data_IF_475344707486
#
_entry.id   IF_475344707486
#
_cell.length_a   1.000
_cell.length_b   1.000
_cell.length_c   1.000
_cell.angle_alpha   90.00
_cell.angle_beta   90.00
_cell.angle_gamma   90.00
#
_symmetry.space_group_name_H-M   'P 1'
#
loop_
_entity.id
_entity.type
_entity.pdbx_description
1 polymer ?
#
# COMPACT_ATOMS: atom_id res chain seq x y z
N UNK A 1 -18.96 -7.49 -29.48
CA UNK A 1 -19.96 -6.49 -28.77
C UNK A 1 -19.46 -5.38 -28.01
N UNK A 2 -18.82 -5.96 -26.75
CA UNK A 2 -18.77 -5.43 -26.14
C UNK A 2 -17.03 -3.94 -26.40
N UNK A 3 -16.77 -4.71 -26.82
CA UNK A 3 -15.78 -3.72 -27.95
C UNK A 3 -16.18 -2.62 -28.31
N UNK A 4 -17.48 -2.78 -29.48
CA UNK A 4 -17.59 -1.71 -29.94
C UNK A 4 -18.74 -0.83 -29.11
N UNK A 5 -19.42 -1.23 -28.19
CA UNK A 5 -19.93 -0.46 -27.02
C UNK A 5 -19.17 0.33 -26.26
N UNK A 6 -18.47 -0.32 -26.07
CA UNK A 6 -16.87 0.97 -25.12
C UNK A 6 -16.80 1.76 -25.96
N UNK A 7 -16.40 1.48 -27.21
CA UNK A 7 -16.11 2.61 -28.16
C UNK A 7 -17.14 3.66 -28.46
N UNK A 8 -18.21 2.71 -28.69
CA UNK A 8 -19.46 4.20 -29.05
C UNK A 8 -19.95 5.39 -27.45
N UNK A 9 -19.81 4.52 -26.20
CA UNK A 9 -20.42 5.09 -25.08
C UNK A 9 -19.07 5.57 -24.84
N UNK A 10 -17.53 5.77 -24.92
CA UNK A 10 -16.61 6.61 -24.47
C UNK A 10 -16.68 7.72 -26.27
N UNK A 11 -16.86 7.79 -27.33
CA UNK A 11 -17.10 8.58 -28.20
C UNK A 11 -19.30 9.73 -27.46
N UNK A 12 -19.09 9.18 -27.04
CA UNK A 12 -21.03 9.93 -27.05
C UNK A 12 -20.78 10.64 -25.52
N UNK A 13 -19.76 9.67 -24.83
CA UNK A 13 -19.58 10.86 -23.23
C UNK A 13 -18.04 10.23 -22.74
N UNK A 14 -17.24 11.69 -23.01
CA UNK A 14 -15.64 10.91 -23.09
C UNK A 14 -15.41 11.47 -21.68
N UNK A 15 -16.09 11.66 -20.71
CA UNK A 15 -15.74 11.60 -19.30
C UNK A 15 -16.41 10.77 -18.89
N UNK A 16 -17.10 9.15 -19.09
CA UNK A 16 -17.19 8.58 -18.53
C UNK A 16 -16.58 7.12 -18.11
N UNK A 17 -16.15 6.47 -17.44
CA UNK A 17 -15.07 5.79 -16.40
C UNK A 17 -15.75 4.09 -17.34
N UNK A 18 -15.17 3.56 -17.75
CA UNK A 18 -15.90 1.83 -18.07
C UNK A 18 -14.70 1.02 -17.41
N UNK A 19 -15.37 0.51 -16.34
CA UNK A 19 -15.02 -0.64 -15.00
C UNK A 19 -15.21 -2.07 -15.47
N UNK A 20 -14.45 -2.78 -15.77
CA UNK A 20 -14.77 -4.28 -16.01
C UNK A 20 -14.12 -5.40 -14.65
N UNK A 21 -15.72 -5.89 -14.55
CA UNK A 21 -15.70 -7.08 -13.44
C UNK A 21 -15.81 -8.11 -14.18
N UNK A 22 -14.31 -8.78 -13.97
CA UNK A 22 -13.97 -10.27 -14.77
C UNK A 22 -13.18 -10.96 -13.53
N UNK A 23 -13.27 -12.05 -13.19
CA UNK A 23 -12.76 -12.44 -12.09
C UNK A 23 -11.88 -14.18 -12.64
N UNK A 24 -11.89 -13.81 -13.70
CA UNK A 24 -11.28 -14.72 -14.82
C UNK A 24 -10.02 -14.73 -15.23
N UNK A 25 -9.58 -15.20 -16.39
CA UNK A 25 -8.38 -15.18 -16.85
C UNK A 25 -8.45 -14.22 -18.30
N UNK A 26 -9.87 -13.48 -18.29
CA UNK A 26 -9.50 -12.85 -19.78
C UNK A 26 -8.26 -11.94 -19.82
N UNK A 27 -7.52 -11.79 -20.99
CA UNK A 27 -6.51 -11.10 -20.80
C UNK A 27 -6.60 -9.44 -21.43
N UNK A 28 -5.87 -8.57 -20.74
CA UNK A 28 -6.26 -7.39 -21.59
C UNK A 28 -7.47 -6.86 -21.92
N UNK A 29 -7.90 -6.51 -20.49
CA UNK A 29 -9.31 -5.82 -20.49
C UNK A 29 -9.14 -4.22 -20.78
N UNK A 30 -8.21 -3.73 -19.93
CA UNK A 30 -7.74 -2.30 -20.28
C UNK A 30 -7.02 -1.95 -21.25
N UNK A 31 -6.30 -2.42 -22.17
CA UNK A 31 -5.71 -1.97 -23.14
C UNK A 31 -6.83 -1.67 -24.09
N UNK A 32 -6.21 -1.27 -25.29
CA UNK A 32 -6.90 0.20 -26.00
C UNK A 32 -7.62 -0.67 -26.96
N UNK A 33 -9.08 -0.01 -27.86
CA UNK A 33 -9.09 -0.70 -28.81
C UNK A 33 -8.66 -1.04 -29.99
N UNK A 34 -7.71 0.20 -30.42
CA UNK A 34 -6.89 -0.04 -31.67
C UNK A 34 -5.88 -1.51 -31.40
N UNK A 35 -5.78 -1.56 -30.35
CA UNK A 35 -4.71 -3.16 -30.12
C UNK A 35 -5.52 -4.32 -30.18
N UNK A 36 -6.74 -4.45 -30.98
CA UNK A 36 -7.68 -5.28 -30.66
C UNK A 36 -8.53 -5.80 -29.53
N UNK A 37 -7.95 -5.35 -28.06
CA UNK A 37 -8.33 -5.19 -27.21
C UNK A 37 -9.67 -4.74 -26.29
N UNK A 38 -10.37 -4.76 -25.38
CA UNK A 38 -11.88 -4.48 -25.31
C UNK A 38 -12.11 -2.79 -24.62
N UNK A 39 -10.82 -2.08 -24.50
CA UNK A 39 -11.37 -0.38 -24.10
C UNK A 39 -11.84 -0.30 -22.81
N UNK A 40 -12.11 -1.14 -21.87
CA UNK A 40 -12.37 -0.48 -20.07
C UNK A 40 -10.86 -0.02 -20.36
N UNK A 41 -11.33 1.23 -19.21
CA UNK A 41 -10.51 2.16 -18.61
C UNK A 41 -9.63 1.16 -17.19
N UNK A 42 -11.00 0.65 -16.53
CA UNK A 42 -10.34 -0.03 -15.33
C UNK A 42 -11.06 -1.39 -15.13
N UNK A 43 -10.00 -2.66 -14.53
CA UNK A 43 -10.44 -4.11 -13.80
C UNK A 43 -10.57 -3.73 -12.56
N UNK A 44 -12.02 -4.01 -12.01
CA UNK A 44 -11.86 -4.75 -10.67
C UNK A 44 -10.86 -5.89 -10.06
N UNK A 45 -10.33 -5.44 -8.78
CA UNK A 45 -9.07 -6.42 -8.60
C UNK A 45 -9.63 -7.32 -7.84
N UNK A 46 -10.43 -8.38 -7.78
CA UNK A 46 -11.45 -9.27 -6.58
C UNK A 46 -9.91 -10.28 -6.09
N UNK A 47 -9.00 -10.48 -6.73
CA UNK A 47 -8.04 -11.02 -6.62
C UNK A 47 -7.10 -10.62 -5.16
N UNK A 48 -6.90 -8.89 -5.69
CA UNK A 48 -5.46 -8.82 -4.21
C UNK A 48 -6.72 -8.40 -3.27
N UNK A 49 -7.98 -8.52 -3.33
CA UNK A 49 -8.84 -8.06 -1.86
C UNK A 49 -8.56 -9.49 -1.45
N UNK A 50 -8.89 -11.04 -1.92
CA UNK A 50 -9.20 -11.84 -1.04
C UNK A 50 -8.00 -12.44 -1.12
N UNK A 51 -7.07 -12.21 -1.35
CA UNK A 51 -5.36 -12.19 -1.25
C UNK A 51 -4.93 -11.44 -0.06
N UNK A 52 -5.41 -10.45 0.13
CA UNK A 52 -5.24 -9.62 1.48
C UNK A 52 -6.00 -10.34 2.58
N UNK A 53 -7.42 -10.32 2.46
CA UNK A 53 -8.44 -10.80 2.88
C UNK A 53 -7.98 -12.13 4.42
N UNK A 54 -7.60 -13.12 3.03
CA UNK A 54 -7.31 -14.42 3.40
C UNK A 54 -5.90 -14.88 4.10
N UNK A 55 -5.21 -13.46 3.79
CA UNK A 55 -4.25 -13.21 4.83
C UNK A 55 -4.23 -13.14 6.59
N UNK A 56 -4.60 -11.46 6.59
CA UNK A 56 -5.08 -11.14 7.74
C UNK A 56 -6.29 -11.85 8.48
N UNK A 57 -7.01 -12.53 8.27
CA UNK A 57 -8.30 -13.37 9.02
C UNK A 57 -7.29 -14.86 9.38
N UNK A 58 -6.02 -15.17 8.80
CA UNK A 58 -5.42 -16.19 9.48
C UNK A 58 -4.27 -15.61 11.12
N UNK A 59 -4.62 -16.67 11.79
CA UNK A 59 -3.87 -16.41 13.16
C UNK A 59 -2.50 -16.27 13.07
N UNK A 60 -1.65 -15.23 13.93
CA UNK A 60 -0.49 -14.14 13.37
C UNK A 60 0.69 -15.21 13.28
N UNK A 61 0.43 -16.28 14.05
CA UNK A 61 1.58 -17.94 14.21
C UNK A 61 1.77 -18.39 13.14
N UNK A 62 0.62 -18.83 12.62
CA UNK A 62 0.47 -19.23 11.04
C UNK A 62 0.94 -18.49 9.85
N UNK A 63 0.30 -17.01 9.48
CA UNK A 63 0.76 -16.32 8.49
C UNK A 63 1.81 -16.28 7.78
N UNK A 64 2.85 -16.94 8.22
CA UNK A 64 4.31 -17.25 8.00
C UNK A 64 3.82 -18.11 6.27
N UNK A 65 3.06 -18.86 6.73
CA UNK A 65 2.92 -20.13 5.66
C UNK A 65 2.10 -19.53 4.15
N UNK A 66 1.28 -18.25 4.52
CA UNK A 66 0.15 -17.59 4.03
C UNK A 66 0.81 -16.24 2.95
N UNK A 67 1.82 -15.75 3.53
CA UNK A 67 2.85 -14.81 3.30
C UNK A 67 3.10 -14.25 1.76
N UNK A 68 3.23 -14.99 0.88
CA UNK A 68 2.98 -14.99 -0.68
C UNK A 68 1.70 -14.00 -0.89
N UNK A 69 0.51 -14.17 -0.52
CA UNK A 69 -0.90 -13.44 -0.49
C UNK A 69 -0.50 -11.72 -0.14
N UNK A 70 0.41 -11.26 0.60
CA UNK A 70 0.70 -10.43 0.17
C UNK A 70 1.62 -9.78 -1.20
N UNK A 71 2.69 -10.46 -1.47
CA UNK A 71 3.54 -10.23 -2.50
C UNK A 71 2.93 -10.51 -3.64
N UNK A 72 2.60 -11.50 -4.07
CA UNK A 72 2.00 -12.21 -5.22
C UNK A 72 1.39 -11.10 -6.18
N UNK A 73 0.39 -10.13 -5.47
CA UNK A 73 -0.31 -9.23 -6.64
C UNK A 73 0.65 -8.45 -7.01
N UNK A 74 1.90 -8.21 -6.67
CA UNK A 74 2.77 -7.72 -7.55
C UNK A 74 3.19 -8.13 -9.07
N UNK A 75 3.43 -9.25 -8.72
CA UNK A 75 3.60 -10.44 -10.30
C UNK A 75 2.51 -9.98 -11.29
N UNK A 76 1.43 -8.90 -11.03
CA UNK A 76 0.41 -9.05 -12.08
C UNK A 76 -0.18 -7.73 -12.15
N UNK A 77 0.18 -6.40 -11.02
CA UNK A 77 0.29 -5.14 -10.63
C UNK A 77 -0.18 -4.45 -11.95
N UNK A 78 0.93 -5.09 -13.16
CA UNK A 78 0.86 -4.06 -13.92
C UNK A 78 0.89 -4.26 -15.36
N UNK A 79 -0.56 -5.37 -15.28
CA UNK A 79 -0.80 -6.43 -16.28
C UNK A 79 -2.39 -5.73 -16.69
N UNK A 80 -3.10 -5.01 -15.86
CA UNK A 80 -4.44 -4.04 -16.07
C UNK A 80 -4.29 -3.21 -15.09
N UNK A 81 -5.09 -2.19 -15.46
CA UNK A 81 -5.23 -0.83 -14.69
C UNK A 81 -6.27 -1.18 -13.72
N UNK A 82 -5.84 -1.92 -12.70
CA UNK A 82 -6.82 -2.03 -11.72
C UNK A 82 -7.35 -1.40 -10.88
N UNK A 83 -8.44 -0.99 -10.48
CA UNK A 83 -9.55 -0.60 -9.06
C UNK A 83 -9.08 -1.81 -8.02
N UNK A 84 -8.42 -1.20 -6.43
CA UNK A 84 -8.30 -2.15 -5.50
C UNK A 84 -9.13 -1.74 -4.33
N UNK A 85 -10.03 -2.61 -4.14
CA UNK A 85 -11.27 -1.99 -3.04
C UNK A 85 -10.82 -2.90 -1.77
N UNK A 86 -11.48 -2.34 -0.89
CA UNK A 86 -11.68 -2.33 0.82
C UNK A 86 -13.07 -1.85 1.05
N UNK A 87 -14.03 -2.56 0.91
CA UNK A 87 -15.36 -1.77 1.19
C UNK A 87 -16.34 -3.02 2.03
N UNK A 88 -17.93 -2.49 2.22
CA UNK A 88 -18.31 -2.65 2.53
C UNK A 88 -18.69 -4.53 1.81
N UNK A 89 -18.88 -4.18 0.10
CA UNK A 89 -19.28 -5.48 0.02
C UNK A 89 -17.82 -6.20 -0.05
N UNK A 90 -16.61 -5.83 0.32
CA UNK A 90 -15.71 -6.75 0.02
C UNK A 90 -15.49 -7.88 1.95
N UNK A 91 -15.60 -6.44 2.87
CA UNK A 91 -15.92 -6.74 4.65
C UNK A 91 -16.93 -6.65 5.38
N UNK A 92 -18.29 -6.25 4.42
CA UNK A 92 -19.40 -5.84 5.03
C UNK A 92 -19.15 -4.67 6.37
N UNK A 93 -19.43 -4.80 7.44
CA UNK A 93 -20.11 -3.79 8.21
C UNK A 93 -18.15 -3.52 8.73
N UNK A 94 -18.24 -2.69 9.84
CA UNK A 94 -16.82 -2.75 10.41
C UNK A 94 -16.86 -3.92 11.92
N UNK A 95 -17.91 -3.72 12.05
CA UNK A 95 -18.28 -5.23 13.06
C UNK A 95 -17.78 -6.09 12.45
N UNK A 96 -18.53 -6.88 11.25
CA UNK A 96 -18.28 -8.25 10.19
C UNK A 96 -16.87 -8.07 10.61
N UNK A 97 -15.94 -7.06 9.64
CA UNK A 97 -14.37 -7.32 9.41
C UNK A 97 -14.30 -7.35 10.68
N UNK A 98 -14.06 -6.62 11.93
CA UNK A 98 -13.47 -7.06 13.29
C UNK A 98 -13.89 -8.72 13.66
N UNK A 99 -15.14 -9.38 12.93
CA UNK A 99 -15.05 -10.52 13.59
C UNK A 99 -14.29 -11.43 13.68
N UNK A 100 -14.24 -11.21 11.81
CA UNK A 100 -13.23 -12.27 10.98
C UNK A 100 -12.06 -12.14 11.36
N UNK A 101 -10.86 -11.32 12.04
CA UNK A 101 -9.76 -10.94 12.07
C UNK A 101 -9.66 -11.57 13.78
N UNK A 102 -8.17 -12.23 13.90
CA UNK A 102 -7.93 -12.75 14.99
C UNK A 102 -7.18 -11.72 16.30
N UNK A 103 -7.18 -12.15 17.06
CA UNK A 103 -6.68 -11.39 18.45
C UNK A 103 -7.79 -10.52 19.44
N UNK A 104 -7.15 -9.59 19.95
CA UNK A 104 -7.68 -8.69 21.33
C UNK A 104 -8.79 -7.76 20.25
N UNK A 105 -9.72 -7.24 20.77
CA UNK A 105 -10.42 -5.90 20.26
C UNK A 105 -9.48 -4.44 19.69
N UNK A 106 -8.54 -4.58 20.50
CA UNK A 106 -7.42 -3.37 19.83
C UNK A 106 -6.64 -3.85 18.84
N UNK A 107 -6.26 -5.53 18.66
CA UNK A 107 -5.46 -5.91 17.96
C UNK A 107 -6.03 -5.83 17.06
N UNK A 108 -7.42 -6.14 16.56
CA UNK A 108 -8.39 -6.28 15.47
C UNK A 108 -8.29 -5.18 14.76
N UNK A 109 -8.56 -3.63 15.60
CA UNK A 109 -8.59 -2.50 15.22
C UNK A 109 -7.73 -2.01 14.74
N UNK A 110 -6.08 -2.22 15.11
CA UNK A 110 -4.64 -2.34 14.47
C UNK A 110 -4.51 -2.60 13.28
N UNK A 111 -5.28 -3.75 13.16
CA UNK A 111 -5.14 -5.33 11.78
C UNK A 111 -5.78 -4.24 10.79
N UNK A 112 -7.48 -3.80 11.44
CA UNK A 112 -8.28 -2.85 9.95
C UNK A 112 -7.57 -1.54 9.54
N UNK A 113 -7.09 -1.08 10.44
CA UNK A 113 -5.89 0.28 9.92
C UNK A 113 -4.54 -0.19 9.22
N UNK A 114 -4.21 -1.47 9.59
CA UNK A 114 -2.91 -2.12 8.77
C UNK A 114 -3.64 -2.59 7.35
N UNK A 115 -4.35 -3.14 7.09
CA UNK A 115 -5.24 -3.15 6.52
C UNK A 115 -5.87 -2.06 4.88
N UNK A 116 -6.07 -1.07 5.53
CA UNK A 116 -6.51 0.17 4.75
C UNK A 116 -5.58 0.91 4.32
N UNK A 117 -4.04 0.56 5.08
CA UNK A 117 -2.73 1.39 4.60
C UNK A 117 -2.24 0.78 3.88
N UNK A 118 -2.29 -0.51 3.45
CA UNK A 118 -1.79 -1.11 2.60
C UNK A 118 -2.62 -1.19 1.44
N UNK A 119 -3.85 -1.33 1.07
CA UNK A 119 -4.66 -0.50 0.12
C UNK A 119 -3.66 0.51 -0.55
N UNK A 120 -4.37 1.78 0.49
CA UNK A 120 -3.78 2.98 0.02
C UNK A 120 -2.48 3.16 -0.43
N UNK A 121 -1.25 2.40 0.23
CA UNK A 121 -0.38 2.49 -0.09
C UNK A 121 0.41 1.51 -1.47
N UNK A 122 -0.53 0.36 -1.59
CA UNK A 122 -0.46 -0.42 -2.74
C UNK A 122 -0.29 0.00 -4.33
N UNK A 123 0.39 0.05 -5.70
CA UNK A 123 0.17 0.24 -6.96
C UNK A 123 -1.40 -0.27 -7.13
N UNK A 124 -2.13 1.22 -7.77
CA UNK A 124 -3.92 0.86 -8.63
C UNK A 124 -4.23 2.33 -8.16
N UNK A 125 -5.34 2.49 -9.06
CA UNK A 125 -7.00 2.65 -8.00
C UNK A 125 -7.29 2.35 -7.09
N UNK A 126 -7.42 3.40 -6.50
CA UNK A 126 -8.83 2.68 -5.32
C UNK A 126 -9.86 3.44 -4.96
N UNK A 127 -10.46 2.23 -4.36
CA UNK A 127 -12.31 2.42 -4.06
C UNK A 127 -11.93 1.51 -3.19
N UNK A 128 -12.49 2.63 -1.95
CA UNK A 128 -13.10 2.38 -0.78
C UNK A 128 -14.44 3.00 -0.08
N UNK A 129 -15.23 2.46 0.49
CA UNK A 129 -16.49 2.84 1.05
C UNK A 129 -16.33 2.24 2.30
N UNK A 130 -15.83 3.04 3.40
CA UNK A 130 -16.08 3.02 4.66
C UNK A 130 -17.30 2.92 5.56
N UNK A 131 -17.67 2.18 6.30
CA UNK A 131 -18.57 1.93 7.23
C UNK A 131 -19.36 3.71 7.83
N UNK A 132 -20.55 3.86 7.80
CA UNK A 132 -20.98 5.11 7.88
C UNK A 132 -20.92 5.06 9.44
N UNK A 133 -20.84 3.47 9.98
CA UNK A 133 -21.24 3.71 11.40
C UNK A 133 -20.01 3.88 11.81
N UNK A 134 -19.04 4.03 11.25
CA UNK A 134 -17.54 3.40 11.90
C UNK A 134 -16.99 4.69 13.55
N UNK A 135 -16.60 4.51 14.34
CA UNK A 135 -15.80 5.75 14.96
C UNK A 135 -15.02 6.85 14.90
N UNK A 136 -14.86 7.82 15.14
CA UNK A 136 -14.48 9.08 15.10
C UNK A 136 -12.78 9.17 14.60
N UNK A 137 -12.80 8.12 15.43
CA UNK A 137 -10.93 8.16 15.30
C UNK A 137 -10.75 6.98 13.86
N UNK A 138 -11.58 6.33 13.37
CA UNK A 138 -11.54 5.71 12.17
C UNK A 138 -11.86 6.70 10.94
N UNK A 139 -13.03 7.24 11.50
CA UNK A 139 -13.08 8.10 10.32
C UNK A 139 -11.63 9.39 10.41
N UNK A 140 -11.00 9.59 10.95
CA UNK A 140 -9.85 10.44 10.86
C UNK A 140 -8.64 10.07 10.45
N UNK A 141 -8.81 8.64 10.61
CA UNK A 141 -7.67 7.45 9.89
C UNK A 141 -8.05 7.78 8.78
N UNK A 142 -9.68 7.68 7.87
CA UNK A 142 -9.58 7.87 6.59
C UNK A 142 -9.15 8.37 5.46
N UNK A 143 -9.51 9.88 6.88
CA UNK A 143 -9.59 11.10 6.12
C UNK A 143 -8.04 11.34 6.04
N UNK A 144 -7.41 11.55 6.88
CA UNK A 144 -5.90 11.34 6.97
C UNK A 144 -5.02 10.42 5.44
N UNK A 145 -5.54 9.33 5.49
CA UNK A 145 -5.48 8.98 4.53
C UNK A 145 -5.43 8.77 3.07
N UNK A 146 -6.01 9.27 3.09
CA UNK A 146 -7.07 10.21 1.64
C UNK A 146 -6.11 11.46 1.12
N UNK A 147 -5.93 12.43 2.62
CA UNK A 147 -5.08 13.19 2.52
C UNK A 147 -3.58 13.10 2.03
N UNK A 148 -3.02 11.98 2.70
CA UNK A 148 -1.98 11.68 2.51
C UNK A 148 -1.43 11.54 0.99
N UNK A 149 -2.60 10.34 0.28
CA UNK A 149 -2.44 9.70 -0.99
C UNK A 149 -2.45 10.84 -2.31
N UNK A 150 -3.51 11.65 -1.53
CA UNK A 150 -3.70 13.13 -2.57
C UNK A 150 -2.51 14.06 -2.77
N UNK A 151 -1.84 14.00 -1.42
CA UNK A 151 -0.42 15.18 -1.28
C UNK A 151 0.73 14.21 -1.65
N UNK A 152 0.93 12.97 -1.93
CA UNK A 152 1.82 12.25 -1.90
C UNK A 152 2.08 11.46 -4.00
N UNK A 153 2.64 12.45 -4.82
CA UNK A 153 2.80 11.85 -6.11
C UNK A 153 3.14 10.46 -6.10
N UNK A 154 3.78 9.89 -5.33
CA UNK A 154 5.00 8.92 -5.32
C UNK A 154 3.50 7.68 -5.38
N UNK A 155 1.98 8.20 -4.92
CA UNK A 155 0.90 6.97 -4.28
C UNK A 155 0.43 6.61 -5.34
N UNK A 156 0.50 7.76 -6.70
CA UNK A 156 -0.69 7.42 -8.08
C UNK A 156 0.03 7.97 -9.36
N UNK A 157 1.32 8.78 -9.11
CA UNK A 157 1.72 9.26 -10.11
C UNK A 157 2.29 8.58 -11.71
N UNK A 158 2.78 7.16 -11.26
CA UNK A 158 3.09 6.15 -11.65
C UNK A 158 2.58 4.57 -11.41
N UNK A 159 1.15 4.95 -11.40
CA UNK A 159 0.30 3.43 -10.91
C UNK A 159 0.50 2.42 -12.25
N UNK A 160 0.70 2.84 -13.24
CA UNK A 160 0.63 2.36 -14.71
C UNK A 160 1.73 1.96 -14.67
N UNK A 161 2.94 2.26 -13.94
CA UNK A 161 4.74 1.82 -14.61
C UNK A 161 5.39 1.54 -13.31
N UNK A 162 5.72 -0.17 -13.56
CA UNK A 162 6.57 -0.87 -12.62
C UNK A 162 7.78 0.05 -12.03
N UNK A 163 8.40 0.85 -12.84
CA UNK A 163 9.11 1.86 -11.36
C UNK A 163 8.92 2.68 -10.80
N UNK A 164 7.11 3.13 -10.61
CA UNK A 164 7.29 3.60 -9.63
C UNK A 164 6.85 2.52 -7.94
N UNK A 165 7.22 1.46 -8.17
CA UNK A 165 7.43 0.54 -7.30
C UNK A 165 8.70 -0.31 -6.80
N UNK A 166 9.25 -0.85 -5.76
CA UNK A 166 10.42 -1.27 -5.42
C UNK A 166 10.39 -1.77 -4.19
N UNK A 167 10.33 -3.45 -4.49
CA UNK A 167 10.64 -3.69 -2.92
C UNK A 167 11.83 -3.80 -2.25
N UNK A 168 11.89 -3.65 -0.85
CA UNK A 168 13.09 -3.46 0.05
C UNK A 168 12.73 -5.13 0.60
N UNK A 169 11.98 -5.36 1.64
CA UNK A 169 11.29 -6.70 1.91
C UNK A 169 10.46 -7.45 1.47
N UNK A 170 10.45 -8.24 0.84
CA UNK A 170 9.46 -9.07 0.45
C UNK A 170 9.53 -10.49 0.63
N UNK A 171 10.56 -11.18 1.81
CA UNK A 171 10.55 -12.37 1.60
C UNK A 171 11.00 -12.64 3.69
N UNK A 172 10.54 -11.53 4.03
CA UNK A 172 10.29 -11.95 5.43
C UNK A 172 9.18 -12.21 6.56
N UNK A 173 8.62 -13.09 5.91
CA UNK A 173 7.44 -13.97 6.37
C UNK A 173 7.77 -14.43 7.57
N UNK A 174 8.77 -15.23 8.25
CA UNK A 174 9.03 -15.08 9.29
C UNK A 174 8.60 -14.17 10.72
N UNK A 175 8.78 -12.60 10.42
CA UNK A 175 8.56 -11.66 11.20
C UNK A 175 6.89 -11.20 10.56
N UNK A 176 6.34 -11.35 9.07
CA UNK A 176 5.31 -10.59 8.94
C UNK A 176 5.53 -9.37 7.97
N UNK A 177 6.32 -9.02 8.24
CA UNK A 177 7.00 -8.08 7.38
C UNK A 177 6.97 -7.80 6.02
N UNK A 178 6.85 -6.72 5.61
CA UNK A 178 6.84 -6.17 4.19
C UNK A 178 7.36 -4.92 4.12
N UNK A 179 8.56 -4.38 3.69
CA UNK A 179 8.61 -3.04 3.24
C UNK A 179 8.82 -2.88 1.63
N UNK A 180 8.54 -1.71 1.13
CA UNK A 180 8.58 -1.43 -0.19
C UNK A 180 8.80 0.03 -0.69
N UNK A 181 9.26 0.44 -1.15
CA UNK A 181 9.65 2.07 -1.64
C UNK A 181 8.01 2.35 -2.98
N UNK A 182 7.76 3.74 -2.75
CA UNK A 182 6.81 4.52 -3.72
C UNK A 182 7.77 5.53 -3.77
N UNK A 183 7.66 5.17 -5.65
CA UNK A 183 8.60 6.65 -6.27
C UNK A 183 7.66 7.48 -7.45
N UNK A 184 8.50 8.81 -7.47
CA UNK A 184 8.43 9.51 -9.03
C UNK A 184 9.92 9.11 -9.62
N UNK A 185 9.80 10.10 -11.12
CA UNK A 185 11.32 10.21 -11.41
C UNK A 185 12.01 11.34 -10.51
N UNK A 186 11.45 11.71 -10.02
CA UNK A 186 12.19 12.83 -8.12
C UNK A 186 12.28 11.68 -7.48
N UNK A 187 13.59 11.91 -7.06
CA UNK A 187 14.17 11.32 -6.22
C UNK A 187 13.76 11.43 -4.17
N UNK A 188 13.33 12.71 -4.30
CA UNK A 188 12.47 13.77 -3.00
C UNK A 188 11.66 13.49 -3.04
N UNK A 189 10.29 12.71 -4.12
CA UNK A 189 9.01 12.40 -3.77
C UNK A 189 9.32 10.64 -3.16
N UNK A 190 10.22 9.74 -3.38
CA UNK A 190 10.38 8.64 -2.53
C UNK A 190 9.54 8.52 -1.41
N UNK A 191 8.99 7.60 -1.15
CA UNK A 191 8.15 7.01 0.16
C UNK A 191 8.77 5.90 0.35
N UNK A 192 9.40 5.51 1.57
CA UNK A 192 9.67 4.48 2.58
C UNK A 192 8.40 4.23 3.19
N UNK A 193 7.79 2.60 2.81
CA UNK A 193 6.96 2.08 3.69
C UNK A 193 7.19 0.60 4.39
N UNK A 194 6.90 0.72 5.61
CA UNK A 194 7.16 -0.25 6.37
C UNK A 194 6.03 -1.27 6.96
N UNK A 195 5.25 -2.06 6.42
CA UNK A 195 4.11 -2.65 6.87
C UNK A 195 4.16 -3.88 8.22
N UNK A 196 4.15 -4.20 9.14
CA UNK A 196 3.96 -5.16 10.33
C UNK A 196 2.73 -5.21 10.45
N UNK A 197 2.68 -6.47 10.00
CA UNK A 197 1.40 -7.35 9.90
C UNK A 197 1.25 -8.43 11.26
N UNK A 198 2.90 -8.95 12.55
CA UNK A 198 2.62 -9.53 13.26
C UNK A 198 2.01 -8.39 14.62
N UNK A 199 1.95 -9.66 15.82
CA UNK A 199 1.49 -8.94 17.29
C UNK A 199 2.71 -8.23 17.87
N UNK A 200 3.89 -8.24 17.31
CA UNK A 200 5.44 -7.69 18.02
C UNK A 200 5.86 -6.19 17.70
N UNK A 201 5.83 -5.26 18.64
CA UNK A 201 6.59 -4.09 18.09
C UNK A 201 7.86 -4.03 18.33
N UNK A 202 8.68 -3.43 17.44
CA UNK A 202 9.08 -3.03 17.94
C UNK A 202 10.20 -1.74 17.73
N UNK A 203 11.23 -1.44 18.76
CA UNK A 203 12.24 -0.13 19.45
C UNK A 203 12.82 0.50 18.38
N UNK A 204 13.45 -1.09 17.14
CA UNK A 204 14.85 -0.60 16.57
C UNK A 204 14.58 -1.42 15.84
N UNK A 205 13.69 -1.65 14.74
CA UNK A 205 13.94 -1.97 13.29
C UNK A 205 14.01 -1.43 12.25
N UNK A 206 15.32 -2.30 11.95
CA UNK A 206 16.44 -1.89 10.84
C UNK A 206 16.03 -2.43 9.49
N UNK A 207 15.95 -1.50 8.58
CA UNK A 207 15.14 -1.81 6.93
C UNK A 207 16.50 -0.70 5.92
N UNK A 208 16.40 -1.65 4.97
CA UNK A 208 17.39 -0.95 3.55
C UNK A 208 16.61 0.46 3.74
N UNK A 209 17.74 0.92 3.00
CA UNK A 209 16.87 1.84 2.30
C UNK A 209 17.31 2.55 0.84
N UNK A 210 17.21 3.74 -0.17
CA UNK A 210 17.65 3.87 -1.31
C UNK A 210 18.98 4.57 -1.33
N UNK A 211 18.89 5.81 -0.49
CA UNK A 211 20.24 6.58 -0.33
C UNK A 211 20.36 7.15 0.81
N UNK A 212 21.40 7.42 1.05
CA UNK A 212 21.86 8.82 2.25
C UNK A 212 20.94 9.42 2.15
N UNK A 213 20.43 9.94 3.53
CA UNK A 213 19.56 11.20 3.28
C UNK A 213 18.90 10.77 5.14
N UNK A 214 17.69 12.45 4.85
CA UNK A 214 17.15 11.99 5.80
C UNK A 214 15.60 11.53 5.53
N UNK A 215 15.00 10.80 6.73
CA UNK A 215 13.93 9.83 6.71
C UNK A 215 13.01 10.78 7.66
N UNK A 216 11.76 11.45 7.36
CA UNK A 216 10.71 11.94 8.37
C UNK A 216 9.26 11.42 8.33
N UNK A 217 9.16 10.19 8.90
CA UNK A 217 7.47 9.56 9.62
C UNK A 217 6.39 10.80 9.18
N UNK A 218 6.09 10.70 7.86
CA UNK A 218 4.39 11.48 7.79
C UNK A 218 3.59 10.63 8.09
N UNK A 219 3.18 9.49 8.16
CA UNK A 219 2.01 8.91 8.68
C UNK A 219 2.49 7.46 9.61
N UNK A 220 1.73 7.07 10.13
CA UNK A 220 1.81 6.26 10.93
C UNK A 220 0.50 5.59 11.69
N UNK A 221 -0.01 4.13 11.26
CA UNK A 221 -1.15 3.61 11.53
C UNK A 221 -1.59 3.77 13.21
N UNK A 222 -0.62 3.62 14.08
CA UNK A 222 -0.68 3.66 15.10
C UNK A 222 -0.33 4.56 16.01
N UNK A 223 -0.55 5.88 15.34
CA UNK A 223 -0.69 7.61 16.32
C UNK A 223 -2.26 7.21 17.31
N UNK A 224 -2.01 7.88 18.13
CA UNK A 224 -3.07 8.15 19.20
C UNK A 224 -4.46 8.56 19.16
N UNK A 225 -3.70 9.28 17.75
CA UNK A 225 -5.28 10.09 17.67
C UNK A 225 -6.32 9.11 16.73
N UNK A 226 -5.71 8.35 16.06
CA UNK A 226 -6.61 6.94 15.50
C UNK A 226 -7.16 6.15 16.34
N UNK A 227 -6.50 5.69 17.56
CA UNK A 227 -6.93 4.86 18.72
C UNK A 227 -5.96 4.12 18.78
N UNK A 228 -4.38 4.37 18.55
CA UNK A 228 -3.27 3.58 18.43
C UNK A 228 -2.56 3.79 19.43
N UNK A 229 -1.57 2.89 19.82
CA UNK A 229 -1.02 2.94 20.98
C UNK A 229 0.39 3.72 21.37
N UNK A 230 0.12 4.71 19.95
CA UNK A 230 1.18 5.98 19.79
C UNK A 230 3.04 5.54 19.45
N UNK A 231 3.22 4.31 19.30
CA UNK A 231 4.81 3.83 18.73
C UNK A 231 5.18 4.41 17.24
N UNK A 232 5.56 5.73 17.60
CA UNK A 232 5.55 6.54 16.40
C UNK A 232 6.68 7.11 16.50
N UNK A 233 7.55 7.61 15.23
CA UNK A 233 9.22 8.11 15.32
C UNK A 233 8.77 9.75 14.91
N UNK A 234 8.70 10.25 15.95
CA UNK A 234 8.47 11.81 16.26
C UNK A 234 9.72 12.73 15.55
N UNK A 235 10.97 11.93 15.40
CA UNK A 235 11.90 12.53 15.04
C UNK A 235 12.13 12.44 13.91
N UNK A 236 12.91 13.35 12.62
CA UNK A 236 13.47 12.67 11.53
C UNK A 236 14.65 12.30 12.03
N UNK A 237 14.91 10.89 10.88
CA UNK A 237 16.22 10.07 11.39
C UNK A 237 16.86 10.09 9.68
N UNK A 238 18.60 9.69 10.53
CA UNK A 238 19.02 10.07 9.47
C UNK A 238 19.40 8.49 8.81
N UNK A 239 19.82 8.53 7.69
CA UNK A 239 20.32 6.72 7.13
C UNK A 239 21.66 6.68 7.43
N UNK A 240 22.14 5.50 8.25
CA UNK A 240 23.49 5.08 8.18
C UNK A 240 24.02 4.44 7.63
N UNK A 241 25.35 4.42 6.53
CA UNK A 241 26.12 3.64 6.07
C UNK A 241 26.26 2.05 6.62
N UNK A 242 25.65 1.45 6.74
CA UNK A 242 25.31 0.16 7.16
C UNK A 242 24.39 -0.60 6.12
N UNK A 243 25.34 -1.82 5.66
CA UNK A 243 24.55 -3.02 4.77
C UNK A 243 23.05 -3.23 5.42
N UNK A 244 21.76 -3.70 4.95
CA UNK A 244 20.66 -4.02 5.20
C UNK A 244 20.21 -4.29 3.83
N UNK A 245 19.11 -5.35 3.54
CA UNK A 245 18.60 -5.55 2.74
C UNK A 245 18.64 -5.85 1.29
N UNK A 246 20.56 -5.79 1.09
CA UNK A 246 20.96 -5.77 -0.10
C UNK A 246 21.28 -4.57 -0.51
N UNK A 247 20.85 -3.17 0.54
CA UNK A 247 21.15 -1.72 0.56
C UNK A 247 22.64 -1.13 1.32
N UNK A 248 23.41 -0.37 0.74
CA UNK A 248 24.41 -0.18 1.48
C UNK A 248 24.37 0.75 3.10
N UNK A 249 22.52 1.52 2.41
CA UNK A 249 22.28 2.32 3.83
C UNK A 249 21.01 1.74 4.46
N UNK A 250 21.22 1.87 5.72
CA UNK A 250 19.78 1.56 6.71
C UNK A 250 19.17 2.72 7.30
N UNK A 251 17.71 2.40 7.93
CA UNK A 251 17.61 3.39 9.00
C UNK A 251 17.00 2.70 10.32
N UNK A 252 17.04 2.50 10.90
CA UNK A 252 16.77 1.91 12.52
C UNK A 252 15.02 2.97 13.07
N UNK A 253 14.53 2.56 13.08
CA UNK A 253 13.07 3.35 13.25
C UNK A 253 12.07 2.35 14.33
N UNK A 254 11.10 2.70 14.98
CA UNK A 254 9.95 2.31 16.06
C UNK A 254 9.35 1.74 15.02
N UNK A 255 8.38 0.06 14.89
CA UNK A 255 7.67 0.12 14.24
C UNK A 255 6.50 -0.75 15.14
N UNK A 256 5.54 -0.21 15.46
CA UNK A 256 4.28 -0.74 16.04
C UNK A 256 3.80 -2.24 15.56
N UNK A 257 3.30 -2.75 16.48
CA UNK A 257 2.23 -4.16 15.92
C UNK A 257 0.98 -3.73 15.15
N UNK A 258 1.13 -4.78 14.37
CA UNK A 258 0.00 -4.65 13.00
C UNK A 258 -0.08 -3.19 12.60
N UNK A 259 0.79 -2.48 12.31
CA UNK A 259 1.32 -1.21 11.85
C UNK A 259 1.86 -0.61 11.08
N UNK A 260 1.34 0.23 9.67
CA UNK A 260 2.33 0.85 9.02
C UNK A 260 2.73 2.05 8.98
N UNK A 261 3.86 2.31 8.96
CA UNK A 261 4.71 3.71 8.78
C UNK A 261 4.89 4.09 7.17
N UNK A 262 4.99 5.40 7.17
CA UNK A 262 5.27 5.98 5.77
C UNK A 262 5.83 6.86 5.99
N UNK A 263 7.54 6.73 5.71
CA UNK A 263 8.36 8.11 5.86
C UNK A 263 8.41 8.77 3.65
N UNK A 264 8.99 9.56 4.18
CA UNK A 264 9.79 10.61 3.17
C UNK A 264 11.00 10.81 2.96
N UNK A 265 11.49 10.75 2.15
CA UNK A 265 12.80 10.63 1.62
C UNK A 265 13.25 11.75 1.25
N UNK A 266 14.67 12.09 1.86
CA UNK A 266 15.58 13.62 1.65
C UNK A 266 16.60 13.29 1.27
N UNK A 267 17.07 12.89 -0.10
CA UNK A 267 18.55 12.55 -0.21
C UNK A 267 19.50 13.81 0.31
N UNK A 268 20.74 13.39 0.70
CA UNK A 268 21.57 13.94 0.91
C UNK A 268 21.99 14.77 -0.20
N UNK A 269 22.28 16.11 -0.54
CA UNK A 269 23.03 17.21 -1.53
C UNK A 269 24.55 16.47 -1.35
N UNK A 270 24.57 15.67 -3.26
CA UNK A 270 25.87 15.13 -3.30
C UNK A 270 26.94 16.91 -3.31
N UNK A 271 27.07 16.56 -2.30
CA UNK A 271 28.39 18.14 -2.78
C UNK A 271 29.48 17.94 -3.84
N UNK A 272 29.45 18.54 -4.92
CA UNK A 272 30.11 18.73 -5.68
C UNK A 272 31.50 19.20 -5.33
N UNK A 273 32.49 17.87 -5.51
CA UNK A 273 33.72 18.57 -5.03
C UNK A 273 34.60 18.51 -6.72
N UNK A 274 34.10 20.51 -6.54
CA UNK A 274 35.14 20.92 -7.74
C UNK A 274 36.55 20.93 -7.16
N UNK A 275 36.85 19.79 -8.13
CA UNK A 275 38.21 19.37 -7.91
C UNK A 275 38.81 20.73 -8.08
N UNK A 276 39.48 21.49 -7.56
CA UNK A 276 40.60 22.75 -7.87
C UNK A 276 41.98 22.15 -8.58
#
# INVERSE_FOLDING_TARGET
FLKHLNSIVKKRNPGVLLIAQEDGLWPQLTDSVENDHLGFDYKWSGGWTKDLLSYIEVEPLERKDYYDQLTLSMMYAYSEHYVLTLGRRDVGTLKEFLEKLPGSPKQKLAQVRAAYAYLMLHPGVKMTAPDKECTEEMKAYIHDLNAMYRSCPALYAMDGNSDGFEWIQFTNYDENIVAFLRKTEKMEETLLIVCNFSPVSYDSYQVGVPFAGKYKEIFNSDNGKYGGLGVVNTRAKNAVHAECDNRENSLKMKLPAYGVTVFSCTPEKKVSSVKR
#
